data_IF_382187712838
#
_entry.id   IF_382187712838
#
_cell.length_a   1.000
_cell.length_b   1.000
_cell.length_c   1.000
_cell.angle_alpha   90.00
_cell.angle_beta   90.00
_cell.angle_gamma   90.00
#
_symmetry.space_group_name_H-M   'P 1'
#
loop_
_entity.id
_entity.type
_entity.pdbx_description
1 polymer ?
#
# COMPACT_ATOMS: atom_id res chain seq x y z
N UNK A 1 -61.05 -3.37 59.86
CA UNK A 1 -60.36 -2.77 60.43
C UNK A 1 -59.62 -1.48 59.68
N UNK A 2 -60.50 -0.16 59.53
CA UNK A 2 -59.86 0.56 60.32
C UNK A 2 -58.64 1.03 60.71
N UNK A 3 -57.99 2.19 60.54
CA UNK A 3 -58.58 3.51 60.35
C UNK A 3 -57.19 4.59 59.69
N UNK A 4 -57.94 5.32 59.02
CA UNK A 4 -57.39 7.04 58.73
C UNK A 4 -55.94 7.50 59.06
N UNK A 5 -55.59 7.66 57.80
CA UNK A 5 -55.37 9.61 57.28
C UNK A 5 -55.61 10.26 58.27
N UNK A 6 -54.96 11.62 58.32
CA UNK A 6 -53.95 12.61 57.20
C UNK A 6 -53.68 13.70 58.15
N UNK A 7 -52.60 15.04 57.57
CA UNK A 7 -52.74 16.13 57.04
C UNK A 7 -51.18 16.86 57.75
N UNK A 8 -51.33 17.80 56.84
CA UNK A 8 -50.58 19.39 56.49
C UNK A 8 -50.52 20.24 56.96
N UNK A 9 -50.26 21.14 57.74
CA UNK A 9 -50.23 22.61 57.96
C UNK A 9 -48.20 23.21 58.13
N UNK A 10 -48.45 24.36 57.18
CA UNK A 10 -47.97 25.82 57.80
C UNK A 10 -46.99 25.91 58.29
N UNK A 11 -45.88 26.44 57.73
CA UNK A 11 -44.88 28.04 58.19
C UNK A 11 -44.53 28.51 59.72
N UNK A 12 -43.10 28.76 59.84
CA UNK A 12 -43.11 29.94 60.74
C UNK A 12 -41.83 30.48 60.26
N UNK A 13 -41.81 31.64 59.82
CA UNK A 13 -40.70 32.77 59.89
C UNK A 13 -39.57 32.64 61.11
N UNK A 14 -38.23 33.23 60.67
CA UNK A 14 -37.51 33.64 62.30
C UNK A 14 -36.06 34.00 61.54
N UNK A 15 -35.71 35.40 61.06
CA UNK A 15 -34.47 36.25 61.07
C UNK A 15 -33.49 35.73 62.42
N UNK A 16 -32.42 35.74 61.79
CA UNK A 16 -31.31 36.15 62.77
C UNK A 16 -29.90 36.19 62.35
N UNK A 17 -29.46 37.25 61.93
CA UNK A 17 -28.17 37.85 61.70
C UNK A 17 -26.88 37.62 61.72
N UNK A 18 -25.86 38.17 61.55
CA UNK A 18 -24.32 38.33 61.45
C UNK A 18 -23.55 37.22 62.42
N UNK A 19 -22.33 37.08 61.51
CA UNK A 19 -20.90 37.38 61.85
C UNK A 19 -19.81 36.69 61.27
N UNK A 20 -19.17 37.96 60.82
CA UNK A 20 -17.74 37.44 59.97
C UNK A 20 -16.73 37.86 60.36
N UNK A 21 -15.94 36.58 59.89
CA UNK A 21 -14.55 36.39 60.44
C UNK A 21 -13.47 35.88 59.13
N UNK A 22 -12.48 35.90 59.29
CA UNK A 22 -11.38 36.44 58.15
C UNK A 22 -10.51 35.16 57.45
N UNK A 23 -10.34 35.10 56.26
CA UNK A 23 -9.07 35.23 55.34
C UNK A 23 -7.98 33.62 55.82
N UNK A 24 -7.80 32.94 54.80
CA UNK A 24 -6.50 32.76 54.36
C UNK A 24 -6.46 32.05 52.85
N UNK A 25 -5.73 32.08 52.03
CA UNK A 25 -5.05 31.89 50.61
C UNK A 25 -4.37 30.74 50.86
N UNK A 26 -4.74 30.18 49.83
CA UNK A 26 -3.33 29.44 49.05
C UNK A 26 -3.19 29.48 47.46
N UNK A 27 -3.07 29.98 46.97
CA UNK A 27 -2.78 29.89 45.58
C UNK A 27 -1.66 28.75 44.98
N UNK A 28 -2.21 28.23 43.78
CA UNK A 28 -1.11 27.64 43.09
C UNK A 28 -1.49 27.77 41.67
N UNK A 29 -0.52 28.14 41.10
CA UNK A 29 0.15 28.95 39.40
C UNK A 29 0.04 27.98 38.60
N UNK A 30 -0.37 26.94 38.02
CA UNK A 30 -0.15 26.26 36.53
C UNK A 30 0.62 27.57 35.76
N UNK A 31 2.23 26.84 35.12
CA UNK A 31 2.87 27.39 34.37
C UNK A 31 2.84 26.87 33.01
N UNK A 32 2.69 28.28 32.16
CA UNK A 32 2.79 27.94 30.75
C UNK A 32 3.75 27.41 30.08
N UNK A 33 3.78 26.40 29.17
CA UNK A 33 4.22 25.99 28.39
C UNK A 33 4.31 26.43 27.14
N UNK A 34 5.24 26.87 26.75
CA UNK A 34 5.93 27.64 25.22
C UNK A 34 5.69 26.48 24.47
N UNK A 35 5.04 26.96 23.25
CA UNK A 35 5.17 26.37 21.81
C UNK A 35 6.17 26.32 21.23
N UNK A 36 6.85 25.24 21.23
CA UNK A 36 8.01 25.40 19.95
C UNK A 36 7.61 24.32 18.51
N UNK A 37 8.21 25.10 17.56
CA UNK A 37 7.69 25.06 16.84
C UNK A 37 8.53 23.61 15.94
N UNK A 38 7.59 22.36 15.88
CA UNK A 38 8.59 21.32 15.03
C UNK A 38 8.41 21.18 13.70
N UNK A 39 9.52 21.24 13.33
CA UNK A 39 9.84 21.00 11.54
C UNK A 39 9.14 19.90 11.20
N UNK A 40 8.91 19.82 9.62
CA UNK A 40 8.42 19.32 8.40
C UNK A 40 9.07 17.46 8.94
N UNK A 41 7.97 16.59 9.50
CA UNK A 41 8.08 15.36 9.29
C UNK A 41 6.89 14.79 8.35
N UNK A 42 6.87 14.26 6.90
CA UNK A 42 6.36 13.44 6.22
C UNK A 42 5.43 12.55 6.60
N UNK A 43 3.97 12.57 7.14
CA UNK A 43 3.25 12.23 7.61
C UNK A 43 2.53 11.01 6.72
N UNK A 44 2.63 9.67 7.07
CA UNK A 44 1.91 8.27 6.53
C UNK A 44 0.78 8.36 7.26
N UNK A 45 0.14 7.44 6.27
CA UNK A 45 -1.32 6.84 5.58
C UNK A 45 -1.49 6.41 7.14
N UNK A 46 -0.81 6.12 8.54
CA UNK A 46 -1.30 5.29 9.41
C UNK A 46 -2.18 6.34 10.39
N UNK A 47 -1.79 7.89 10.17
CA UNK A 47 -2.35 8.73 10.84
C UNK A 47 -3.74 9.15 10.19
N UNK A 48 -3.62 9.07 8.95
CA UNK A 48 -5.27 9.40 8.49
C UNK A 48 -6.48 8.59 8.83
N UNK A 49 -5.95 6.97 8.59
CA UNK A 49 -6.91 6.31 8.91
C UNK A 49 -7.47 6.46 10.46
N UNK A 50 -6.67 6.88 11.20
CA UNK A 50 -6.92 7.01 12.63
C UNK A 50 -8.53 8.18 12.98
N UNK A 51 -8.04 8.84 11.82
CA UNK A 51 -8.91 9.90 11.84
C UNK A 51 -10.18 9.83 11.30
N UNK A 52 -10.50 8.67 10.59
CA UNK A 52 -11.58 8.32 9.23
C UNK A 52 -12.94 7.55 10.30
N UNK A 53 -12.49 7.34 11.52
CA UNK A 53 -13.35 6.28 12.55
C UNK A 53 -14.25 7.30 13.21
N UNK A 54 -13.73 8.08 13.46
CA UNK A 54 -14.29 9.52 14.62
C UNK A 54 -15.45 10.65 14.03
N UNK A 55 -15.96 10.41 12.95
CA UNK A 55 -17.28 11.96 12.49
C UNK A 55 -18.11 11.43 11.76
N UNK A 56 -18.65 10.86 11.99
CA UNK A 56 -20.28 10.89 11.50
C UNK A 56 -20.86 11.91 12.63
N UNK A 57 -21.07 13.43 12.09
CA UNK A 57 -22.19 14.20 12.25
C UNK A 57 -21.96 15.81 12.08
N UNK A 58 -22.95 16.28 11.33
CA UNK A 58 -23.43 18.07 11.46
C UNK A 58 -22.21 18.92 10.71
N UNK A 59 -23.43 19.68 9.86
CA UNK A 59 -23.10 20.83 8.90
C UNK A 59 -23.59 21.88 8.91
N UNK A 60 -22.39 23.02 8.74
CA UNK A 60 -22.51 24.12 8.16
C UNK A 60 -22.98 25.61 9.12
N UNK A 61 -22.54 26.68 9.24
CA UNK A 61 -21.48 27.22 7.86
C UNK A 61 -21.45 29.07 8.68
N UNK A 62 -19.90 29.42 7.33
CA UNK A 62 -19.86 30.58 7.25
C UNK A 62 -19.04 31.52 8.56
N UNK A 63 -17.78 32.24 7.98
CA UNK A 63 -18.33 33.67 7.74
C UNK A 63 -16.10 34.33 7.12
N UNK A 64 -15.88 35.17 6.07
CA UNK A 64 -14.98 35.77 5.79
C UNK A 64 -14.28 36.36 6.27
N UNK A 65 -12.82 36.73 5.82
CA UNK A 65 -12.30 38.14 5.83
C UNK A 65 -10.44 38.04 5.88
N UNK A 66 -9.84 38.03 5.16
CA UNK A 66 -9.33 39.20 4.10
C UNK A 66 -8.45 40.22 5.02
N UNK A 67 -6.79 40.26 3.88
CA UNK A 67 -5.78 41.46 3.59
C UNK A 67 -4.53 40.59 4.67
N UNK A 68 -3.69 40.85 4.11
CA UNK A 68 -2.76 41.66 2.96
C UNK A 68 -1.32 41.21 3.46
N UNK A 69 -0.30 40.97 2.36
CA UNK A 69 1.21 41.50 1.87
C UNK A 69 2.43 41.46 2.90
N UNK A 70 3.25 40.58 2.79
CA UNK A 70 4.31 41.24 2.09
C UNK A 70 5.73 40.60 1.37
N UNK A 71 6.17 40.98 -0.14
CA UNK A 71 7.26 40.12 -0.31
C UNK A 71 8.13 41.06 0.88
N UNK A 72 9.15 39.55 0.43
CA UNK A 72 10.59 39.98 0.08
C UNK A 72 11.32 38.41 -0.55
N UNK A 73 11.98 39.29 -1.73
CA UNK A 73 13.19 38.16 -2.54
C UNK A 73 14.34 37.79 -1.95
N UNK A 74 14.84 37.07 -1.51
CA UNK A 74 16.52 36.91 -1.60
C UNK A 74 16.78 35.45 -2.72
N UNK A 75 17.46 35.72 -3.75
CA UNK A 75 18.12 34.86 -4.51
C UNK A 75 19.31 33.68 -4.07
N UNK A 76 19.73 32.69 -4.93
CA UNK A 76 21.24 32.64 -5.10
C UNK A 76 21.99 31.85 -3.47
N UNK A 77 22.85 31.11 -3.92
CA UNK A 77 23.34 30.10 -4.85
C UNK A 77 23.78 28.97 -4.69
N UNK A 78 24.19 27.98 -5.63
CA UNK A 78 24.62 26.68 -5.65
C UNK A 78 25.82 26.26 -5.02
N UNK A 79 26.20 24.96 -4.30
CA UNK A 79 27.47 24.64 -4.34
C UNK A 79 27.27 23.24 -4.70
N UNK A 80 28.20 22.86 -5.64
CA UNK A 80 27.85 21.66 -6.13
C UNK A 80 29.04 20.87 -5.09
N UNK A 81 29.33 19.78 -4.25
CA UNK A 81 30.56 18.70 -4.29
C UNK A 81 30.71 17.18 -4.73
N UNK A 82 30.80 16.82 -5.55
CA UNK A 82 31.30 15.51 -5.91
C UNK A 82 31.79 14.49 -4.52
N UNK A 83 31.62 13.75 -3.90
CA UNK A 83 32.44 12.53 -3.50
C UNK A 83 31.94 11.82 -3.76
N UNK A 84 31.72 10.72 -4.81
CA UNK A 84 32.54 8.84 -4.80
C UNK A 84 32.31 8.41 -4.22
N UNK A 85 30.97 7.68 -4.63
CA UNK A 85 31.49 6.16 -4.90
C UNK A 85 32.13 5.68 -4.50
N UNK A 86 31.66 4.95 -3.11
CA UNK A 86 31.91 3.41 -2.54
C UNK A 86 30.78 2.84 -2.34
N UNK A 87 30.82 1.67 -3.48
CA UNK A 87 30.57 0.37 -3.77
C UNK A 87 31.13 -0.26 -2.46
N UNK A 88 30.57 -0.79 -1.58
CA UNK A 88 30.89 -2.14 -0.94
C UNK A 88 30.41 -3.42 -1.67
N UNK A 89 31.21 -3.94 -2.36
CA UNK A 89 30.69 -5.00 -3.17
C UNK A 89 30.09 -6.09 -1.65
N UNK A 90 29.00 -6.31 -1.70
CA UNK A 90 29.19 -7.73 -0.64
C UNK A 90 28.61 -8.56 -1.52
N UNK A 91 28.68 -10.12 -1.47
CA UNK A 91 29.88 -11.36 -2.45
C UNK A 91 27.82 -11.46 -2.44
N UNK A 92 27.58 -11.66 -3.61
CA UNK A 92 26.46 -12.61 -4.13
C UNK A 92 27.18 -13.01 -5.09
N UNK A 93 27.28 -14.68 -5.06
CA UNK A 93 27.87 -15.28 -6.07
C UNK A 93 26.86 -15.98 -6.48
N UNK A 94 25.96 -15.70 -7.45
CA UNK A 94 24.47 -15.82 -8.10
C UNK A 94 24.37 -15.18 -9.19
N UNK A 95 24.82 -15.83 -10.57
CA UNK A 95 24.36 -14.88 -11.86
C UNK A 95 22.75 -14.76 -10.99
N UNK A 96 22.01 -13.57 -12.20
CA UNK A 96 21.32 -12.93 -12.15
C UNK A 96 20.00 -13.76 -12.50
N UNK A 97 18.83 -13.93 -11.89
CA UNK A 97 18.21 -14.62 -12.40
C UNK A 97 17.18 -14.50 -13.68
N UNK A 98 17.09 -13.91 -14.13
CA UNK A 98 16.77 -12.52 -15.13
C UNK A 98 17.45 -12.90 -16.15
N UNK A 99 17.35 -13.81 -17.43
CA UNK A 99 18.28 -14.11 -18.48
C UNK A 99 17.60 -13.83 -19.79
N UNK A 100 18.16 -13.40 -20.76
CA UNK A 100 17.99 -12.69 -21.79
C UNK A 100 17.16 -14.31 -22.68
N UNK A 101 16.10 -14.06 -23.86
CA UNK A 101 15.63 -15.15 -24.29
C UNK A 101 15.87 -14.49 -26.03
N UNK A 102 16.41 -15.74 -26.70
CA UNK A 102 16.23 -15.65 -28.13
C UNK A 102 15.26 -15.40 -29.04
N UNK A 103 14.19 -15.83 -28.45
CA UNK A 103 13.29 -15.60 -28.88
C UNK A 103 11.82 -14.69 -28.67
N UNK A 104 12.01 -13.20 -29.49
CA UNK A 104 11.00 -12.77 -28.75
C UNK A 104 9.33 -13.11 -29.52
N UNK A 105 8.46 -14.01 -29.43
CA UNK A 105 7.33 -13.96 -29.58
C UNK A 105 6.20 -13.72 -28.67
N UNK A 106 6.54 -13.03 -27.67
CA UNK A 106 6.26 -12.10 -26.80
C UNK A 106 5.16 -11.42 -27.22
N UNK A 107 3.58 -11.88 -27.60
CA UNK A 107 2.36 -10.97 -27.59
C UNK A 107 2.26 -9.20 -27.73
N UNK A 108 1.98 -8.69 -28.18
CA UNK A 108 1.66 -6.85 -28.16
C UNK A 108 0.78 -6.52 -27.22
N UNK A 109 0.29 -7.30 -26.99
CA UNK A 109 -1.15 -7.38 -26.07
C UNK A 109 0.05 -7.31 -24.33
N UNK A 110 0.89 -7.74 -24.21
CA UNK A 110 1.70 -7.97 -23.08
C UNK A 110 2.27 -6.49 -22.68
N UNK A 111 2.03 -5.28 -21.94
CA UNK A 111 2.68 -4.19 -21.98
C UNK A 111 4.13 -4.72 -20.84
N UNK A 112 3.94 -5.36 -19.78
CA UNK A 112 4.99 -5.86 -18.83
C UNK A 112 4.54 -6.88 -18.38
N UNK A 113 5.68 -8.02 -17.43
CA UNK A 113 5.34 -9.12 -16.84
C UNK A 113 6.66 -9.41 -15.95
N UNK A 114 6.53 -10.02 -15.00
CA UNK A 114 7.16 -10.19 -13.69
C UNK A 114 6.83 -10.96 -12.97
N UNK A 115 7.37 -10.89 -11.26
CA UNK A 115 7.06 -11.10 -10.38
C UNK A 115 6.02 -10.87 -9.49
N UNK A 116 4.95 -11.30 -8.63
CA UNK A 116 4.35 -10.36 -7.86
C UNK A 116 4.33 -11.30 -6.58
N UNK A 117 4.00 -10.31 -5.38
CA UNK A 117 3.83 -10.77 -3.98
C UNK A 117 2.55 -10.58 -3.68
N UNK A 118 1.94 -10.88 -2.37
CA UNK A 118 1.21 -10.60 -1.51
C UNK A 118 1.84 -10.27 -0.83
N UNK A 119 1.27 -9.42 0.27
CA UNK A 119 2.23 -9.18 2.04
C UNK A 119 0.53 -8.41 2.51
N UNK A 120 0.53 -8.80 3.97
CA UNK A 120 -0.41 -8.18 4.47
C UNK A 120 0.61 -8.05 5.93
N UNK A 121 0.14 -7.03 7.07
CA UNK A 121 0.61 -6.37 8.20
C UNK A 121 -0.60 -6.17 8.97
N UNK A 122 -0.43 -7.40 10.19
CA UNK A 122 -1.03 -7.03 11.22
C UNK A 122 -1.20 -5.30 11.69
N UNK A 123 -2.34 -5.42 12.53
CA UNK A 123 -2.74 -4.10 13.27
C UNK A 123 -1.66 -4.11 14.65
N UNK A 124 -1.66 -2.70 14.55
CA UNK A 124 -0.04 -2.29 15.71
C UNK A 124 -0.49 -3.34 16.84
N UNK A 125 0.53 -3.60 17.31
CA UNK A 125 0.97 -4.74 18.63
C UNK A 125 0.15 -6.17 18.27
N UNK A 126 -0.04 -6.47 17.41
CA UNK A 126 -0.05 -7.89 16.57
C UNK A 126 0.02 -8.43 15.64
N UNK A 127 1.38 -9.33 16.03
CA UNK A 127 2.19 -10.01 15.09
C UNK A 127 1.44 -11.04 14.20
N UNK A 128 0.74 -11.75 14.90
CA UNK A 128 0.15 -12.99 14.50
C UNK A 128 -1.43 -12.63 13.80
N UNK A 129 -1.61 -12.63 13.18
CA UNK A 129 -3.36 -11.66 12.74
C UNK A 129 -3.83 -13.86 12.47
N UNK A 130 -5.13 -13.95 13.26
CA UNK A 130 -5.68 -14.59 13.61
C UNK A 130 -7.12 -14.87 13.05
N UNK A 131 -7.14 -13.40 11.97
CA UNK A 131 -8.53 -13.25 11.06
C UNK A 131 -7.93 -11.97 9.90
N UNK A 132 -8.80 -11.97 9.01
CA UNK A 132 -8.62 -10.91 8.46
C UNK A 132 -9.14 -9.68 8.74
N UNK A 133 -9.64 -9.50 10.23
CA UNK A 133 -9.94 -8.54 10.91
C UNK A 133 -9.18 -7.95 11.87
N UNK A 134 -8.02 -9.00 12.20
CA UNK A 134 -6.65 -8.27 12.80
C UNK A 134 -5.65 -8.17 11.37
N UNK A 135 -6.15 -7.71 9.91
CA UNK A 135 -5.10 -7.24 9.38
C UNK A 135 -5.39 -5.76 9.45
N UNK A 136 -4.32 -4.56 9.12
CA UNK A 136 -4.02 -3.60 9.27
C UNK A 136 -4.28 -3.15 7.64
N UNK A 137 -3.28 -3.98 6.95
CA UNK A 137 -3.27 -3.25 5.35
C UNK A 137 -2.79 -4.32 4.65
N UNK A 138 -2.83 -4.07 3.31
CA UNK A 138 -2.55 -5.85 2.41
C UNK A 138 -1.75 -4.57 1.27
N UNK A 139 -1.28 -5.12 0.97
CA UNK A 139 0.03 -4.95 -0.53
C UNK A 139 0.15 -5.83 -1.63
N UNK A 140 0.63 -5.44 -2.56
CA UNK A 140 1.08 -5.77 -3.88
C UNK A 140 2.38 -5.18 -4.23
N UNK A 141 3.14 -6.40 -4.30
CA UNK A 141 4.50 -6.24 -4.72
C UNK A 141 4.62 -6.44 -6.04
N UNK A 142 5.36 -5.90 -7.18
CA UNK A 142 5.36 -5.68 -8.50
C UNK A 142 6.71 -6.02 -8.57
N UNK A 143 7.60 -7.03 -9.37
CA UNK A 143 9.12 -7.09 -9.60
C UNK A 143 9.12 -6.91 -11.40
N UNK A 144 9.18 -5.96 -11.99
CA UNK A 144 9.17 -5.98 -13.42
C UNK A 144 10.17 -6.64 -14.33
N UNK A 145 10.25 -7.68 -15.04
CA UNK A 145 11.32 -8.30 -15.59
C UNK A 145 11.24 -7.57 -17.40
N UNK A 146 12.06 -7.51 -18.25
CA UNK A 146 12.14 -7.31 -19.69
C UNK A 146 10.95 -8.47 -20.06
N UNK A 147 10.51 -8.27 -21.32
CA UNK A 147 9.23 -8.53 -22.08
C UNK A 147 9.77 -9.56 -22.76
N UNK A 148 10.90 -10.09 -23.11
CA UNK A 148 11.51 -10.96 -23.42
C UNK A 148 12.83 -11.80 -22.62
N UNK A 149 12.79 -11.90 -21.45
CA UNK A 149 13.65 -12.37 -20.42
C UNK A 149 12.73 -13.63 -20.21
N UNK A 150 13.60 -14.48 -19.71
CA UNK A 150 13.30 -15.36 -19.17
C UNK A 150 13.52 -15.93 -17.62
N UNK A 151 12.63 -16.39 -16.68
CA UNK A 151 13.99 -16.68 -15.40
C UNK A 151 14.38 -17.95 -15.26
N UNK A 152 15.83 -17.80 -14.67
CA UNK A 152 16.77 -18.93 -14.63
C UNK A 152 16.84 -19.00 -13.23
N UNK A 153 17.83 -19.87 -12.64
CA UNK A 153 18.17 -20.29 -11.40
C UNK A 153 18.67 -19.31 -10.71
N UNK A 154 18.22 -19.26 -9.28
CA UNK A 154 18.69 -18.02 -8.51
C UNK A 154 17.66 -16.89 -7.83
N UNK A 155 18.16 -15.85 -7.27
CA UNK A 155 16.99 -14.85 -6.30
C UNK A 155 17.32 -13.79 -7.85
N UNK A 156 16.29 -12.95 -8.76
CA UNK A 156 16.60 -11.94 -8.95
C UNK A 156 16.92 -10.89 -8.44
N UNK A 157 17.87 -9.90 -9.32
CA UNK A 157 18.74 -9.32 -8.65
C UNK A 157 17.54 -8.02 -8.39
N UNK A 158 18.34 -6.82 -7.80
CA UNK A 158 18.57 -5.72 -7.54
C UNK A 158 18.03 -4.52 -9.01
N UNK A 159 17.02 -4.60 -9.55
CA UNK A 159 17.14 -4.09 -10.60
C UNK A 159 16.61 -2.50 -10.61
N UNK A 160 16.45 -1.94 -9.06
CA UNK A 160 15.40 -1.18 -8.32
C UNK A 160 14.34 -0.36 -9.32
N UNK A 161 13.90 -1.61 -9.88
CA UNK A 161 12.15 -1.10 -10.28
C UNK A 161 11.16 -1.84 -9.68
N UNK A 162 11.54 -2.09 -8.46
CA UNK A 162 10.33 -3.06 -7.54
C UNK A 162 9.34 -1.91 -7.47
N UNK A 163 7.90 -1.91 -7.34
CA UNK A 163 6.83 -1.47 -7.12
C UNK A 163 5.95 -2.24 -5.59
N UNK A 164 5.55 -1.09 -4.79
CA UNK A 164 4.80 -1.85 -3.95
C UNK A 164 3.67 -0.58 -4.00
N UNK A 165 2.07 -1.26 -4.27
CA UNK A 165 0.99 -1.04 -4.24
C UNK A 165 0.24 -1.76 -2.65
N UNK A 166 -0.26 -0.27 -2.11
CA UNK A 166 -0.86 -0.18 -1.09
C UNK A 166 -2.38 -0.52 -0.81
N UNK A 167 -2.95 -1.21 -0.33
CA UNK A 167 -4.43 -1.43 -0.86
C UNK A 167 -5.48 -0.58 0.42
N UNK A 168 -6.92 -0.06 0.24
CA UNK A 168 -7.28 0.49 0.76
C UNK A 168 -8.27 -0.76 1.67
N UNK A 169 -8.07 -1.80 1.26
CA UNK A 169 -9.01 -2.82 1.95
C UNK A 169 -8.02 -3.92 2.25
N UNK A 170 -8.05 -4.97 3.35
CA UNK A 170 -7.66 -5.90 4.02
C UNK A 170 -7.53 -7.35 2.77
N UNK A 171 -8.55 -7.13 1.83
CA UNK A 171 -8.54 -8.01 0.88
C UNK A 171 -8.59 -7.86 -0.34
N UNK A 172 -8.78 -8.95 -1.09
CA UNK A 172 -8.26 -7.89 -3.15
C UNK A 172 -10.28 -8.18 -3.52
N UNK A 173 -9.96 -7.78 -4.71
CA UNK A 173 -11.67 -7.28 -5.19
C UNK A 173 -11.92 -8.40 -6.18
N UNK A 174 -12.91 -9.45 -5.92
CA UNK A 174 -12.97 -10.25 -6.60
C UNK A 174 -13.93 -9.94 -7.54
N UNK A 175 -15.07 -8.97 -7.58
CA UNK A 175 -15.50 -9.12 -8.52
C UNK A 175 -15.59 -7.31 -9.03
N UNK A 176 -16.10 -7.05 -10.40
CA UNK A 176 -16.30 -5.79 -11.07
C UNK A 176 -17.06 -5.26 -10.53
N UNK A 177 -17.74 -5.34 -9.08
CA UNK A 177 -18.60 -4.42 -8.38
C UNK A 177 -17.89 -3.72 -7.30
N UNK A 178 -16.77 -4.54 -6.96
CA UNK A 178 -15.80 -4.04 -5.82
C UNK A 178 -14.52 -3.53 -6.80
N UNK A 179 -14.53 -2.13 -6.60
CA UNK A 179 -13.59 -1.49 -6.43
C UNK A 179 -12.25 -0.54 -5.93
N UNK A 180 -11.12 -0.63 -5.99
CA UNK A 180 -10.16 -0.68 -4.68
C UNK A 180 -9.23 0.64 -5.64
N UNK A 181 -9.13 1.81 -4.73
CA UNK A 181 -8.62 3.15 -5.11
C UNK A 181 -6.98 2.50 -4.21
N UNK A 182 -6.04 1.76 -4.99
CA UNK A 182 -4.80 1.48 -4.75
C UNK A 182 -3.84 2.56 -4.66
N UNK A 183 -2.67 3.20 -4.20
CA UNK A 183 -2.19 3.87 -4.52
C UNK A 183 -0.63 2.95 -4.88
N UNK A 184 0.32 3.46 -4.89
CA UNK A 184 1.71 3.35 -5.51
C UNK A 184 2.15 3.83 -4.02
N UNK A 185 2.60 2.89 -3.26
CA UNK A 185 3.32 3.63 -1.49
C UNK A 185 4.58 3.91 -1.73
N UNK A 186 6.25 2.87 -2.54
CA UNK A 186 7.13 2.50 -3.53
C UNK A 186 7.15 2.70 -4.74
N UNK A 187 8.03 3.08 -5.64
CA UNK A 187 8.74 2.98 -6.95
C UNK A 187 9.91 3.05 -6.80
N UNK A 188 10.33 2.15 -7.99
CA UNK A 188 11.39 1.62 -7.59
C UNK A 188 12.24 1.52 -7.00
N UNK A 189 11.82 0.81 -5.77
CA UNK A 189 12.32 0.51 -4.51
C UNK A 189 14.07 -0.41 -4.19
N UNK A 190 14.81 -0.35 -4.28
CA UNK A 190 16.08 -1.18 -3.79
C UNK A 190 15.86 -2.10 -2.75
N UNK A 191 16.28 -3.03 -2.44
CA UNK A 191 15.99 -4.34 -1.83
C UNK A 191 16.39 -3.51 -0.21
N UNK A 192 17.66 -2.75 -0.06
CA UNK A 192 17.68 -2.34 1.22
C UNK A 192 16.15 -1.73 1.80
N UNK A 193 16.10 -0.77 0.87
CA UNK A 193 14.81 0.56 0.82
C UNK A 193 13.43 -0.85 1.54
N UNK A 194 13.22 -1.87 0.92
CA UNK A 194 12.33 -2.90 0.83
C UNK A 194 12.88 -3.75 2.24
N UNK A 195 13.71 -3.94 2.70
CA UNK A 195 14.49 -4.53 3.52
C UNK A 195 14.25 -4.18 5.32
N UNK A 196 14.00 -2.47 4.87
CA UNK A 196 14.26 -1.59 6.18
C UNK A 196 13.18 -0.74 6.26
N UNK A 197 12.24 -0.65 5.48
CA UNK A 197 11.18 -0.20 4.81
C UNK A 197 9.76 -0.61 5.29
N UNK A 198 10.06 -1.64 4.72
CA UNK A 198 8.60 -2.55 4.25
C UNK A 198 8.76 -3.84 4.69
N UNK A 199 9.71 -4.76 4.81
CA UNK A 199 9.20 -5.97 5.59
C UNK A 199 9.88 -5.88 6.97
N UNK A 200 10.53 -5.19 7.49
CA UNK A 200 10.82 -4.96 8.93
C UNK A 200 9.50 -4.46 9.73
N UNK A 201 9.52 -4.73 10.95
CA UNK A 201 9.38 -4.28 12.11
C UNK A 201 9.21 -2.95 12.13
N UNK A 202 8.59 -1.69 12.95
CA UNK A 202 8.77 -0.54 13.15
C UNK A 202 7.58 -0.15 14.74
N UNK A 203 8.47 0.37 15.81
CA UNK A 203 8.67 0.90 16.92
C UNK A 203 8.82 2.41 16.78
N UNK A 204 7.70 2.59 17.32
CA UNK A 204 8.00 4.36 17.70
C UNK A 204 7.10 4.95 18.64
N UNK A 205 7.15 6.18 19.74
CA UNK A 205 6.71 6.40 20.86
C UNK A 205 5.25 7.23 20.56
N UNK A 206 4.31 7.12 21.10
CA UNK A 206 3.40 7.74 21.05
C UNK A 206 3.36 8.28 22.46
N UNK A 207 2.79 10.03 22.25
CA UNK A 207 2.26 10.59 23.68
C UNK A 207 1.67 9.99 24.68
N UNK A 208 0.13 9.46 24.48
CA UNK A 208 -0.43 8.66 25.05
C UNK A 208 -0.64 7.86 25.16
N UNK A 209 0.23 6.40 24.76
CA UNK A 209 -0.34 4.98 25.20
C UNK A 209 1.10 4.37 24.56
N UNK A 210 2.34 5.12 25.17
CA UNK A 210 3.84 4.40 24.83
C UNK A 210 4.09 3.81 23.52
N UNK A 211 4.94 3.05 23.55
CA UNK A 211 5.37 2.63 22.12
C UNK A 211 4.94 1.40 21.39
N UNK A 212 4.38 1.87 20.36
CA UNK A 212 4.13 0.88 19.31
C UNK A 212 4.51 0.58 18.86
N UNK A 213 4.26 -0.61 18.03
CA UNK A 213 5.14 -1.53 17.13
C UNK A 213 3.98 -2.27 16.00
N UNK A 214 4.71 -1.56 14.93
CA UNK A 214 3.90 -2.12 14.00
C UNK A 214 4.35 -3.45 13.20
N UNK A 215 3.66 -4.14 13.31
CA UNK A 215 4.31 -5.35 13.14
C UNK A 215 4.92 -5.58 11.53
N UNK A 216 6.06 -6.77 11.58
CA UNK A 216 6.66 -6.84 10.01
C UNK A 216 5.85 -7.41 9.12
N UNK A 217 6.23 -6.98 7.98
CA UNK A 217 4.97 -7.26 6.93
C UNK A 217 5.22 -9.37 6.53
N UNK A 218 4.08 -9.54 6.33
CA UNK A 218 4.09 -11.11 5.86
C UNK A 218 3.38 -11.89 4.92
N UNK A 219 4.40 -12.59 3.56
CA UNK A 219 4.11 -12.71 2.57
C UNK A 219 2.92 -14.01 3.24
N UNK A 220 1.63 -13.75 2.02
CA UNK A 220 0.30 -14.36 1.93
C UNK A 220 0.41 -14.93 0.32
N UNK A 221 1.21 -14.47 -0.82
CA UNK A 221 1.58 -15.20 -1.58
C UNK A 221 2.91 -14.90 -2.60
N UNK A 222 3.07 -15.35 -3.77
CA UNK A 222 3.81 -15.28 -4.43
C UNK A 222 3.15 -16.32 -5.93
N UNK A 223 3.78 -15.04 -7.08
CA UNK A 223 3.47 -15.64 -8.37
C UNK A 223 4.45 -14.92 -9.71
N UNK A 224 3.67 -14.87 -10.49
CA UNK A 224 4.09 -14.33 -11.59
C UNK A 224 2.78 -13.44 -12.58
N UNK A 225 2.86 -12.10 -12.52
CA UNK A 225 2.16 -11.55 -13.97
C UNK A 225 2.57 -10.58 -15.02
N UNK A 226 1.42 -10.98 -16.01
CA UNK A 226 1.49 -9.72 -16.73
C UNK A 226 0.39 -8.56 -16.48
N UNK A 227 1.13 -7.51 -16.55
CA UNK A 227 0.09 -6.00 -17.54
C UNK A 227 -0.66 -5.69 -19.05
N UNK A 228 -1.83 -6.37 -19.28
CA UNK A 228 -1.78 -6.61 -20.70
C UNK A 228 -2.85 -5.48 -21.21
N UNK A 229 -3.16 -5.44 -22.33
CA UNK A 229 -4.09 -4.99 -22.84
C UNK A 229 -5.08 -4.89 -23.81
N UNK A 230 -6.31 -4.87 -23.66
CA UNK A 230 -7.18 -5.30 -24.36
C UNK A 230 -7.54 -3.64 -25.80
N UNK A 231 -7.00 -3.32 -25.77
CA UNK A 231 -7.11 -2.08 -26.37
C UNK A 231 -7.74 -0.96 -26.12
N UNK A 232 -8.87 -1.60 -25.27
CA UNK A 232 -10.17 -0.56 -24.18
C UNK A 232 -9.66 -0.74 -22.60
N UNK A 233 -8.89 -1.86 -22.35
CA UNK A 233 -8.72 -1.49 -21.06
C UNK A 233 -7.60 -2.22 -20.78
N UNK A 234 -6.57 -2.05 -19.74
CA UNK A 234 -5.72 -2.68 -19.32
C UNK A 234 -6.25 -4.03 -17.78
N UNK A 235 -5.12 -4.24 -17.99
CA UNK A 235 -5.53 -5.97 -16.98
C UNK A 235 -3.88 -6.03 -16.46
N UNK A 236 -3.88 -5.97 -15.20
CA UNK A 236 -3.24 -6.99 -14.04
C UNK A 236 -3.25 -8.58 -14.13
N UNK A 237 -2.98 -9.07 -14.94
CA UNK A 237 -3.01 -10.80 -14.86
C UNK A 237 -2.15 -11.36 -13.83
N UNK A 238 -2.44 -12.33 -13.18
CA UNK A 238 -1.48 -12.82 -12.22
C UNK A 238 -1.65 -14.51 -11.93
N UNK A 239 -0.83 -15.59 -11.75
CA UNK A 239 -0.69 -16.89 -11.59
C UNK A 239 -0.16 -17.08 -10.13
N UNK A 240 -0.63 -17.53 -9.10
CA UNK A 240 -0.04 -17.92 -8.11
C UNK A 240 0.96 -19.37 -8.57
N UNK A 241 2.28 -19.16 -7.50
CA UNK A 241 3.08 -20.22 -7.48
C UNK A 241 3.01 -20.54 -6.01
N UNK A 242 3.16 -19.64 -4.92
CA UNK A 242 3.25 -19.68 -3.72
C UNK A 242 2.28 -19.44 -2.89
N UNK A 243 1.57 -19.73 -1.76
CA UNK A 243 1.67 -21.68 -1.84
C UNK A 243 1.22 -22.61 -3.15
N UNK A 244 1.88 -23.65 -2.97
CA UNK A 244 1.42 -24.37 -3.91
C UNK A 244 -0.25 -25.21 -3.98
N UNK A 245 -0.36 -24.51 -3.02
CA UNK A 245 -2.07 -24.79 -2.91
C UNK A 245 -2.57 -23.49 -2.23
N UNK A 246 -3.48 -23.12 -2.21
CA UNK A 246 -4.13 -22.10 -1.34
C UNK A 246 -5.13 -22.49 -0.18
N UNK A 247 -4.95 -22.37 0.81
CA UNK A 247 -5.29 -22.39 2.08
C UNK A 247 -6.20 -21.28 2.48
N UNK A 248 -6.78 -21.80 3.88
CA UNK A 248 -7.93 -20.57 4.39
C UNK A 248 -7.13 -18.93 4.03
N UNK A 249 -6.15 -18.40 4.61
CA UNK A 249 -5.84 -16.92 5.07
C UNK A 249 -5.83 -17.13 3.46
N UNK A 250 -5.09 -17.49 2.54
CA UNK A 250 -5.30 -16.90 0.63
C UNK A 250 -6.87 -16.46 0.48
N UNK A 251 -7.58 -17.87 0.56
CA UNK A 251 -9.24 -17.50 0.38
C UNK A 251 -9.83 -16.77 0.97
N UNK A 252 -9.95 -16.85 1.69
CA UNK A 252 -10.13 -15.44 2.74
C UNK A 252 -9.62 -14.22 2.57
N UNK A 253 -8.64 -13.91 2.07
CA UNK A 253 -7.90 -12.63 1.32
C UNK A 253 -8.61 -12.25 -0.13
N UNK A 254 -9.22 -13.18 -0.65
CA UNK A 254 -9.51 -12.91 -2.36
C UNK A 254 -8.54 -13.45 -3.18
N UNK A 255 -7.27 -14.19 -2.72
CA UNK A 255 -6.49 -14.83 -3.70
C UNK A 255 -6.43 -16.02 -4.45
N UNK A 256 -6.57 -15.54 -5.46
CA UNK A 256 -6.85 -17.02 -6.90
C UNK A 256 -5.60 -17.36 -7.36
N UNK A 257 -5.61 -18.80 -8.02
CA UNK A 257 -4.77 -19.14 -8.76
C UNK A 257 -4.38 -18.88 -9.94
N UNK A 258 -5.40 -18.53 -10.45
CA UNK A 258 -5.47 -17.36 -11.77
C UNK A 258 -6.29 -16.05 -11.45
N UNK A 259 -5.92 -15.19 -11.57
CA UNK A 259 -6.63 -14.17 -11.29
C UNK A 259 -6.45 -12.61 -12.13
N UNK A 260 -6.97 -11.80 -12.16
CA UNK A 260 -6.87 -10.91 -12.84
C UNK A 260 -7.45 -9.43 -12.49
N UNK A 261 -7.31 -8.67 -12.54
CA UNK A 261 -7.91 -7.02 -12.34
C UNK A 261 -7.74 -5.99 -13.63
N UNK A 262 -8.98 -4.78 -13.79
CA UNK A 262 -9.15 -4.32 -14.54
C UNK A 262 -8.25 -2.77 -13.95
N UNK A 263 -7.11 -2.53 -14.55
CA UNK A 263 -6.63 -1.29 -13.55
C UNK A 263 -6.45 0.08 -14.85
N UNK A 264 -6.81 0.95 -13.87
CA UNK A 264 -6.85 2.20 -14.49
C UNK A 264 -6.52 3.27 -13.78
N UNK A 265 -5.79 4.16 -14.28
CA UNK A 265 -4.93 5.15 -13.94
C UNK A 265 -6.09 6.23 -13.58
N UNK A 266 -6.10 7.37 -12.38
CA UNK A 266 -6.32 8.37 -12.11
C UNK A 266 -5.71 9.85 -12.63
N UNK A 267 -6.31 10.38 -13.05
CA UNK A 267 -5.83 11.51 -13.24
C UNK A 267 -5.33 12.85 -12.10
N UNK A 268 -4.11 12.97 -11.63
CA UNK A 268 -4.20 13.66 -10.42
C UNK A 268 -5.04 15.14 -10.78
N UNK A 269 -4.97 16.03 -12.05
CA UNK A 269 -5.93 16.97 -12.11
C UNK A 269 -6.86 16.91 -11.65
N UNK A 270 -7.96 15.87 -11.22
CA UNK A 270 -9.24 15.71 -10.99
C UNK A 270 -9.44 15.16 -9.66
N UNK A 271 -9.64 16.46 -8.41
CA UNK A 271 -9.23 15.44 -7.22
C UNK A 271 -10.58 14.97 -6.63
N UNK A 272 -10.47 13.76 -5.64
CA UNK A 272 -10.90 13.08 -5.41
C UNK A 272 -12.56 13.53 -3.78
N UNK A 273 -13.07 12.64 -3.62
CA UNK A 273 -13.47 12.76 -2.31
C UNK A 273 -12.47 13.60 -1.78
N UNK A 274 -12.90 14.57 -0.57
CA UNK A 274 -12.00 15.57 0.26
C UNK A 274 -11.22 14.44 1.46
N UNK A 275 -11.84 13.12 2.01
CA UNK A 275 -12.15 12.47 2.85
C UNK A 275 -10.95 11.59 2.28
N UNK A 276 -10.74 11.14 0.96
CA UNK A 276 -9.65 10.54 0.41
C UNK A 276 -8.69 11.04 -0.79
N UNK A 277 -8.27 12.40 -0.06
CA UNK A 277 -7.22 13.02 -1.21
C UNK A 277 -6.10 12.89 -0.07
N UNK A 278 -5.29 12.11 -1.46
CA UNK A 278 -3.87 12.10 -0.66
C UNK A 278 -3.04 13.77 -0.67
N UNK A 279 -2.11 13.44 0.33
CA UNK A 279 -1.23 14.90 0.59
C UNK A 279 -0.88 15.40 -0.24
N UNK A 280 -0.31 14.49 -1.07
CA UNK A 280 0.44 14.94 -2.02
C UNK A 280 0.03 14.02 -3.67
N UNK A 281 0.24 14.48 -4.94
CA UNK A 281 0.35 13.74 -6.04
C UNK A 281 1.41 12.77 -6.61
N UNK A 282 1.28 12.22 -7.61
CA UNK A 282 2.15 11.53 -7.99
C UNK A 282 3.33 12.02 -8.91
N UNK A 283 3.07 13.34 -8.95
CA UNK A 283 4.46 14.23 -9.71
C UNK A 283 4.49 13.87 -11.00
N UNK A 284 3.56 13.29 -11.92
CA UNK A 284 3.68 12.51 -13.45
C UNK A 284 4.51 13.52 -13.93
N UNK A 285 4.81 13.52 -15.01
CA UNK A 285 5.50 14.41 -16.04
C UNK A 285 4.59 14.62 -17.08
N UNK A 286 4.77 16.04 -17.79
CA UNK A 286 3.55 16.40 -18.69
C UNK A 286 3.26 15.53 -19.75
N UNK A 287 4.00 14.72 -20.29
CA UNK A 287 3.35 13.36 -20.80
C UNK A 287 2.73 12.85 -20.68
N UNK A 288 2.94 12.23 -19.27
CA UNK A 288 1.73 11.58 -18.77
C UNK A 288 0.42 12.17 -18.33
N UNK A 289 0.55 12.92 -18.29
CA UNK A 289 -0.54 14.36 -17.72
C UNK A 289 -0.86 14.67 -19.11
N UNK A 290 -0.42 14.75 -20.77
CA UNK A 290 -0.89 14.49 -21.58
C UNK A 290 -1.82 13.82 -22.25
N UNK A 291 -1.19 12.51 -22.13
CA UNK A 291 -2.02 11.10 -22.20
C UNK A 291 -3.35 10.82 -21.96
N UNK A 292 -3.66 11.90 -20.88
CA UNK A 292 -5.17 11.85 -20.07
C UNK A 292 -5.85 12.52 -21.11
N UNK A 293 -5.87 13.40 -22.06
CA UNK A 293 -6.38 14.28 -22.38
C UNK A 293 -7.51 14.65 -22.24
N UNK A 294 -7.46 15.43 -21.19
CA UNK A 294 -8.65 15.73 -20.29
C UNK A 294 -9.43 14.34 -19.53
N UNK A 295 -9.56 13.05 -20.22
CA UNK A 295 -9.93 11.99 -19.22
C UNK A 295 -10.03 12.51 -17.48
N UNK A 296 -10.58 11.56 -16.47
CA UNK A 296 -10.62 11.16 -15.35
C UNK A 296 -9.68 9.97 -15.26
N UNK A 297 -9.51 8.92 -16.10
CA UNK A 297 -9.18 7.77 -16.26
C UNK A 297 -8.58 7.42 -17.39
N UNK A 298 -7.11 6.52 -17.56
CA UNK A 298 -7.24 5.61 -18.86
C UNK A 298 -6.57 4.80 -18.15
N UNK A 299 -6.61 3.33 -18.91
CA UNK A 299 -6.43 2.09 -19.21
C UNK A 299 -4.98 2.47 -18.39
N UNK A 300 -4.00 1.77 -17.11
CA UNK A 300 -3.04 2.00 -16.77
C UNK A 300 -1.64 1.54 -18.07
N UNK A 301 -0.98 2.33 -17.83
CA UNK A 301 0.22 1.66 -18.46
C UNK A 301 1.58 1.51 -17.40
N UNK A 302 2.52 0.55 -17.94
CA UNK A 302 3.22 0.39 -16.66
C UNK A 302 4.64 1.30 -15.87
N UNK A 303 4.66 2.70 -17.05
CA UNK A 303 4.82 3.80 -16.60
C UNK A 303 4.29 4.22 -15.33
N UNK A 304 2.79 4.27 -15.25
CA UNK A 304 1.96 5.20 -14.26
C UNK A 304 2.37 4.62 -13.16
N UNK A 305 2.70 3.47 -12.69
CA UNK A 305 3.25 2.91 -11.38
C UNK A 305 4.56 3.30 -10.86
N UNK A 306 5.24 3.88 -11.82
CA UNK A 306 6.70 4.25 -11.36
C UNK A 306 6.86 5.61 -10.72
N UNK A 307 5.32 6.02 -9.95
CA UNK A 307 5.20 6.91 -9.16
C UNK A 307 4.84 6.56 -8.11
N UNK A 308 5.28 7.58 -6.94
CA UNK A 308 5.11 7.20 -5.33
C UNK A 308 3.47 8.12 -5.76
N UNK A 309 2.72 7.38 -4.94
CA UNK A 309 1.34 8.37 -4.95
C UNK A 309 0.61 8.27 -5.89
N UNK A 310 0.81 7.54 -6.85
CA UNK A 310 0.51 7.20 -8.33
C UNK A 310 -1.40 6.59 -7.92
N UNK A 311 -2.83 7.21 -8.15
CA UNK A 311 -3.63 6.05 -7.71
C UNK A 311 -4.27 5.70 -8.98
N UNK A 312 -4.34 4.08 -8.82
CA UNK A 312 -4.93 3.60 -9.79
C UNK A 312 -6.21 2.82 -9.08
N UNK A 313 -7.24 2.66 -10.15
CA UNK A 313 -7.98 2.03 -9.81
C UNK A 313 -8.24 -0.03 -9.99
N UNK A 314 -8.02 -0.41 -8.49
CA UNK A 314 -8.70 -1.71 -9.29
C UNK A 314 -10.00 -2.23 -9.14
N UNK A 315 -10.32 -3.08 -10.13
CA UNK A 315 -11.43 -3.43 -10.09
C UNK A 315 -11.34 -5.45 -10.56
N UNK A 316 -12.05 -6.03 -9.60
CA UNK A 316 -12.10 -7.51 -9.60
C UNK A 316 -12.91 -7.90 -10.77
N UNK A 317 -12.23 -8.91 -11.31
CA UNK A 317 -12.89 -9.88 -12.59
C UNK A 317 -13.13 -11.48 -11.78
N UNK A 318 -14.34 -11.42 -12.07
CA UNK A 318 -14.77 -12.63 -11.06
C UNK A 318 -14.65 -13.67 -12.47
N UNK A 319 -14.29 -13.41 -14.12
CA UNK A 319 -14.11 -14.65 -15.04
C UNK A 319 -12.72 -15.19 -14.91
N UNK A 320 -11.81 -15.11 -13.72
CA UNK A 320 -10.60 -15.30 -13.75
C UNK A 320 -9.63 -14.47 -14.55
N UNK A 321 -8.59 -15.09 -15.65
CA UNK A 321 -7.86 -14.12 -16.19
C UNK A 321 -8.37 -13.97 -18.12
N UNK A 322 -9.28 -15.33 -18.17
CA UNK A 322 -9.65 -15.05 -19.62
C UNK A 322 -9.66 -13.79 -20.37
N UNK A 323 -10.14 -13.20 -19.78
CA UNK A 323 -10.72 -11.29 -20.75
C UNK A 323 -9.04 -10.89 -20.98
N UNK A 324 -8.36 -10.98 -19.85
CA UNK A 324 -7.25 -10.79 -19.39
C UNK A 324 -5.89 -10.91 -20.50
N UNK A 325 -6.08 -11.91 -20.53
CA UNK A 325 -5.21 -12.93 -21.75
C UNK A 325 -6.03 -13.12 -23.31
N UNK A 326 -6.92 -12.53 -23.23
CA UNK A 326 -7.46 -12.77 -24.58
C UNK A 326 -6.18 -12.58 -25.85
N UNK A 327 -6.15 -13.28 -26.85
CA UNK A 327 -5.37 -13.08 -27.78
C UNK A 327 -5.94 -12.38 -29.15
N UNK A 328 -5.09 -11.36 -29.48
CA UNK A 328 -5.42 -10.25 -30.17
C UNK A 328 -4.96 -10.97 -31.75
N UNK A 329 -6.13 -10.38 -32.61
CA UNK A 329 -6.09 -10.88 -34.27
C UNK A 329 -4.26 -10.42 -34.90
N UNK A 330 -3.99 -9.60 -34.50
CA UNK A 330 -2.70 -8.89 -34.69
C UNK A 330 -1.87 -10.09 -34.38
N UNK A 331 -1.63 -10.25 -33.36
CA UNK A 331 -0.51 -10.91 -32.99
C UNK A 331 -0.80 -12.46 -33.27
N UNK A 332 -1.95 -12.95 -33.54
CA UNK A 332 -2.38 -14.09 -33.87
C UNK A 332 -1.40 -14.46 -35.56
N UNK A 333 -2.00 -13.51 -35.98
CA UNK A 333 -1.33 -13.36 -37.52
C UNK A 333 -0.06 -13.39 -37.55
N UNK A 334 0.68 -12.52 -36.91
CA UNK A 334 2.02 -12.42 -36.59
C UNK A 334 3.08 -13.81 -36.59
N UNK A 335 1.85 -14.63 -35.91
CA UNK A 335 2.41 -15.89 -35.18
C UNK A 335 3.13 -16.05 -33.72
N UNK A 336 2.55 -15.01 -33.23
CA UNK A 336 2.97 -14.51 -31.79
C UNK A 336 2.45 -15.58 -31.04
N UNK A 337 2.89 -15.96 -29.86
CA UNK A 337 2.83 -16.47 -28.75
C UNK A 337 1.79 -16.20 -27.85
N UNK A 338 0.31 -16.69 -27.33
CA UNK A 338 -0.50 -16.45 -26.48
C UNK A 338 -0.54 -16.05 -25.13
N UNK A 339 -0.76 -15.09 -24.88
CA UNK A 339 -0.82 -14.67 -23.12
C UNK A 339 -0.64 -15.49 -22.26
N UNK A 340 -1.44 -16.13 -22.59
CA UNK A 340 -1.33 -17.26 -21.16
C UNK A 340 -0.70 -17.97 -21.25
N UNK A 341 0.29 -18.67 -22.60
CA UNK A 341 0.98 -19.42 -22.48
C UNK A 341 2.44 -18.90 -22.10
N UNK A 342 2.75 -17.42 -22.75
CA UNK A 342 3.50 -17.01 -21.78
C UNK A 342 3.49 -16.70 -20.32
N UNK A 343 2.68 -16.58 -20.19
CA UNK A 343 2.36 -16.60 -18.02
C UNK A 343 2.67 -18.69 -17.67
N UNK A 344 1.71 -18.95 -18.29
CA UNK A 344 2.42 -20.19 -18.31
C UNK A 344 3.89 -20.90 -18.34
N UNK A 345 4.71 -20.40 -19.26
CA UNK A 345 6.04 -20.70 -19.23
C UNK A 345 6.61 -19.81 -18.21
N UNK A 346 6.74 -18.84 -17.63
CA UNK A 346 7.01 -17.93 -16.58
C UNK A 346 6.56 -18.78 -15.19
N UNK A 347 5.62 -19.46 -15.10
CA UNK A 347 5.08 -20.19 -14.13
C UNK A 347 6.06 -21.06 -14.05
N UNK A 348 6.05 -22.01 -14.79
CA UNK A 348 7.10 -22.98 -15.12
C UNK A 348 8.69 -22.65 -14.41
N UNK A 349 9.42 -21.71 -15.14
CA UNK A 349 10.32 -21.14 -15.00
C UNK A 349 10.25 -21.03 -13.25
N UNK A 350 9.50 -19.92 -12.58
CA UNK A 350 9.09 -19.49 -11.22
C UNK A 350 9.39 -20.88 -10.43
N UNK A 351 8.08 -22.02 -10.61
CA UNK A 351 7.85 -22.81 -9.71
C UNK A 351 9.42 -23.47 -9.69
N UNK A 352 9.98 -23.98 -10.45
CA UNK A 352 11.87 -24.52 -10.51
C UNK A 352 12.33 -23.86 -9.50
N UNK A 353 12.65 -22.59 -9.90
CA UNK A 353 13.36 -21.39 -9.31
C UNK A 353 13.38 -21.53 -7.68
N UNK A 354 12.06 -20.93 -7.34
CA UNK A 354 11.59 -20.86 -6.31
C UNK A 354 11.94 -22.18 -5.14
N UNK A 355 11.57 -23.77 -5.96
CA UNK A 355 12.83 -24.75 -5.52
C UNK A 355 14.23 -25.23 -5.37
N UNK A 356 14.71 -24.13 -6.06
CA UNK A 356 16.34 -24.29 -6.11
C UNK A 356 16.80 -23.29 -4.80
N UNK A 357 15.93 -21.97 -4.67
CA UNK A 357 16.04 -20.96 -3.76
C UNK A 357 16.16 -21.87 -2.17
N UNK A 358 15.14 -22.24 -1.69
CA UNK A 358 14.96 -23.13 -0.76
C UNK A 358 14.19 -24.23 -0.25
N UNK A 359 14.17 -25.14 0.47
CA UNK A 359 13.43 -26.34 0.26
C UNK A 359 11.92 -25.91 1.29
N UNK A 360 11.80 -24.18 1.99
CA UNK A 360 10.62 -24.43 2.05
C UNK A 360 10.06 -23.15 1.85
N UNK A 361 8.95 -22.76 1.65
CA UNK A 361 8.49 -21.97 0.31
C UNK A 361 8.52 -20.69 1.15
N UNK A 362 8.56 -20.66 2.13
CA UNK A 362 8.74 -19.11 2.68
C UNK A 362 10.36 -18.99 3.07
N UNK A 363 10.85 -19.35 3.15
CA UNK A 363 12.51 -19.60 2.70
C UNK A 363 12.78 -18.95 1.32
N UNK A 364 12.20 -19.34 0.52
CA UNK A 364 12.00 -19.09 -1.15
C UNK A 364 11.97 -18.11 -1.23
N UNK A 365 10.42 -17.09 -0.74
CA UNK A 365 10.17 -16.26 -1.06
C UNK A 365 11.24 -14.98 -0.16
N UNK A 366 11.56 -15.25 0.85
CA UNK A 366 12.49 -14.07 1.44
C UNK A 366 14.02 -14.10 1.29
N UNK A 367 14.03 -15.79 0.47
CA UNK A 367 15.60 -15.60 -0.29
C UNK A 367 15.74 -14.95 -1.78
N UNK A 368 14.58 -14.94 -2.34
CA UNK A 368 14.50 -14.28 -3.48
C UNK A 368 14.15 -12.75 -3.02
N UNK A 369 13.66 -12.02 -1.98
CA UNK A 369 14.27 -10.51 -1.49
C UNK A 369 15.17 -10.49 -1.09
N UNK A 370 16.56 -10.98 -0.93
CA UNK A 370 17.74 -11.36 -0.68
C UNK A 370 17.87 -10.92 1.14
N UNK A 371 16.76 -11.72 1.82
CA UNK A 371 16.63 -11.22 2.83
C UNK A 371 16.68 -12.75 3.58
N UNK A 372 17.56 -13.08 4.89
CA UNK A 372 17.39 -14.27 5.80
C UNK A 372 16.09 -14.08 6.22
N UNK A 373 15.43 -15.47 5.87
CA UNK A 373 14.07 -16.20 6.51
C UNK A 373 13.93 -16.32 7.91
N UNK A 374 14.98 -16.25 8.97
CA UNK A 374 15.02 -16.63 9.79
C UNK A 374 14.65 -14.69 10.89
N UNK A 375 14.81 -13.44 10.10
CA UNK A 375 14.37 -13.00 10.74
C UNK A 375 13.32 -12.15 10.02
N UNK A 376 12.36 -12.75 10.15
CA UNK A 376 11.10 -12.65 9.02
C UNK A 376 9.70 -14.01 9.32
N UNK A 377 8.51 -13.54 9.86
CA UNK A 377 7.66 -14.24 9.93
C UNK A 377 7.28 -15.20 8.66
N UNK A 378 6.89 -16.11 9.13
CA UNK A 378 6.78 -17.48 7.83
C UNK A 378 5.38 -17.11 6.99
N UNK A 379 5.66 -17.84 5.66
CA UNK A 379 3.93 -17.18 4.52
C UNK A 379 2.79 -18.10 5.72
N UNK A 380 2.07 -17.24 5.42
CA UNK A 380 0.96 -17.28 6.74
C UNK A 380 -0.11 -17.95 5.49
N UNK A 381 -0.27 -19.30 5.87
CA UNK A 381 -1.35 -20.10 5.00
C UNK A 381 -2.65 -20.09 5.62
N UNK A 382 -3.14 -20.40 6.91
CA UNK A 382 -3.43 -20.48 7.62
C UNK A 382 -3.85 -19.12 8.96
N UNK A 383 -4.57 -18.76 9.20
CA UNK A 383 -4.85 -17.97 10.51
C UNK A 383 -4.54 -18.49 12.35
#
# INVERSE_FOLDING_TARGET
>A
MTDSKPDNVDQTNGDQQTAAGEKHQIEHEAPDAKRTKMEDGQTTLDDLVIKSDKNENEVKPKHEKKDESKDEKDDAEKQEDNTSKSTNKQDSNGEDAIQPSEEPDVPSSILEKGIIYFFIRGRVNLEDPESVDDIARSFIMLRPIAKDARLGDGAIADSGNTRILALPKKTLPESGKEKYMVFVEKSGASFDEIKKEFLAADEYDTKSAGTRRTPPAKPVGEGVYAITSTGRESHLAYLTTLPEKLDEVQKELGLKEKGSFIVSTKNPEFPGPQNAQLPEGPGFPKEIINEFRSLRWLPSKPAHFDYVNAQILLIGESEGIEKAVEPQKKDQKDGKEEPETVLEHLVDDDVKRMKHLADDQSAAIYADLHVHAKDYPKLQTTF
#
